data_IF_376233409149
#
_entry.id   IF_376233409149
#
_cell.length_a   1.000
_cell.length_b   1.000
_cell.length_c   1.000
_cell.angle_alpha   90.00
_cell.angle_beta   90.00
_cell.angle_gamma   90.00
#
_symmetry.space_group_name_H-M   'P 1'
#
loop_
_entity.id
_entity.type
_entity.pdbx_description
1 polymer ?
#
# COMPACT_ATOMS: atom_id res chain seq x y z
N UNK A 1 -10.86 -6.71 60.30
CA UNK A 1 -10.74 -8.19 59.40
C UNK A 1 -11.14 -7.90 58.47
N UNK A 2 -10.19 -7.56 57.10
CA UNK A 2 -10.75 -7.30 56.01
C UNK A 2 -10.00 -7.99 54.82
N UNK A 3 -10.25 -8.78 54.11
CA UNK A 3 -8.81 -9.39 53.06
C UNK A 3 -9.71 -8.56 52.04
N UNK A 4 -8.11 -7.84 51.49
CA UNK A 4 -8.22 -7.25 50.36
C UNK A 4 -7.72 -8.39 49.55
N UNK A 5 -8.31 -8.70 48.42
CA UNK A 5 -7.97 -9.62 47.47
C UNK A 5 -7.16 -9.11 46.15
N UNK A 6 -6.23 -9.40 46.37
CA UNK A 6 -4.88 -8.96 45.22
C UNK A 6 -5.62 -9.57 44.16
N UNK A 7 -6.34 -8.97 43.07
CA UNK A 7 -6.26 -9.55 41.49
C UNK A 7 -4.82 -9.57 41.53
N UNK A 8 -4.27 -10.35 40.89
CA UNK A 8 -2.99 -11.02 40.24
C UNK A 8 -2.93 -10.53 38.76
N UNK A 9 -3.22 -9.57 38.29
CA UNK A 9 -3.39 -9.84 36.63
C UNK A 9 -1.86 -10.60 35.67
N UNK A 10 -2.28 -11.62 35.69
CA UNK A 10 -1.06 -12.04 34.80
C UNK A 10 -0.66 -11.20 33.65
N UNK A 11 0.44 -10.70 34.01
CA UNK A 11 1.21 -10.13 33.04
C UNK A 11 1.95 -11.28 32.00
N UNK A 12 1.12 -11.63 31.06
CA UNK A 12 1.42 -12.03 29.91
C UNK A 12 2.88 -11.81 29.73
N UNK A 13 3.58 -13.01 29.53
CA UNK A 13 5.34 -12.43 29.07
C UNK A 13 5.43 -12.20 27.36
N UNK A 14 6.21 -11.05 26.92
CA UNK A 14 6.21 -10.92 25.46
C UNK A 14 6.76 -11.89 24.62
N UNK A 15 5.57 -12.64 24.25
CA UNK A 15 5.79 -14.04 23.11
C UNK A 15 6.71 -13.07 22.21
N UNK A 16 8.10 -13.80 21.96
CA UNK A 16 8.24 -13.51 20.43
C UNK A 16 7.66 -14.29 19.13
N UNK A 17 6.78 -13.54 18.57
CA UNK A 17 6.42 -13.97 17.52
C UNK A 17 7.54 -14.99 16.52
N UNK A 18 6.93 -16.27 16.76
CA UNK A 18 7.90 -17.28 16.11
C UNK A 18 8.06 -17.13 14.87
N UNK A 19 9.23 -17.38 13.88
CA UNK A 19 9.99 -16.75 12.62
C UNK A 19 8.54 -17.49 11.72
N UNK A 20 7.64 -18.46 12.26
CA UNK A 20 6.71 -19.74 11.69
C UNK A 20 5.61 -19.47 11.59
N UNK A 21 5.01 -18.30 12.52
CA UNK A 21 3.43 -17.63 12.92
C UNK A 21 3.10 -17.20 11.81
N UNK A 22 2.12 -17.65 11.21
CA UNK A 22 1.22 -16.47 10.11
C UNK A 22 0.81 -15.42 10.69
N UNK A 23 1.35 -14.64 9.49
CA UNK A 23 0.88 -13.36 9.65
C UNK A 23 0.09 -12.80 8.59
N UNK A 24 -0.88 -11.82 9.20
CA UNK A 24 -1.88 -11.27 8.71
C UNK A 24 -1.89 -10.09 7.55
N UNK A 25 -2.10 -9.67 6.70
CA UNK A 25 -2.30 -8.23 6.07
C UNK A 25 -3.48 -7.85 5.26
N UNK A 26 -4.18 -6.48 5.84
CA UNK A 26 -5.22 -6.34 5.38
C UNK A 26 -5.15 -4.76 4.06
N UNK A 27 -5.70 -4.89 2.99
CA UNK A 27 -5.11 -3.78 2.52
C UNK A 27 -6.98 -3.18 2.23
N UNK A 28 -7.30 -2.24 2.68
CA UNK A 28 -8.50 -1.44 2.56
C UNK A 28 -8.65 -0.36 1.24
N UNK A 29 -8.98 -1.10 0.36
CA UNK A 29 -9.16 -0.03 -0.98
C UNK A 29 -10.63 0.56 -0.63
N UNK A 30 -11.14 1.15 -1.26
CA UNK A 30 -12.31 2.46 -1.72
C UNK A 30 -13.25 1.25 -2.13
N UNK A 31 -13.36 0.54 -3.08
CA UNK A 31 -13.86 -0.88 -3.59
C UNK A 31 -13.95 -1.94 -3.93
N UNK A 32 -12.70 -2.34 -3.05
CA UNK A 32 -12.37 -3.88 -2.60
C UNK A 32 -11.33 -4.05 -1.88
N UNK A 33 -11.13 -4.64 -0.82
CA UNK A 33 -10.61 -5.48 0.40
C UNK A 33 -9.72 -6.64 0.27
N UNK A 34 -8.91 -6.29 0.31
CA UNK A 34 -7.94 -7.94 0.11
C UNK A 34 -7.15 -7.94 1.25
N UNK A 35 -7.15 -9.59 2.22
CA UNK A 35 -6.80 -10.08 3.43
C UNK A 35 -6.35 -11.23 2.88
N UNK A 36 -4.89 -11.22 3.13
CA UNK A 36 -3.42 -12.18 2.71
C UNK A 36 -2.99 -12.96 4.14
N UNK A 37 -3.29 -13.72 4.57
CA UNK A 37 -2.43 -15.05 5.59
C UNK A 37 -1.33 -15.22 5.38
N UNK A 38 -0.26 -15.52 5.37
CA UNK A 38 0.97 -16.18 5.23
C UNK A 38 1.88 -16.26 5.89
N UNK A 39 2.32 -17.46 5.73
CA UNK A 39 3.69 -18.25 6.51
C UNK A 39 5.00 -17.67 5.81
N UNK A 40 6.03 -17.75 6.59
CA UNK A 40 7.50 -17.08 6.32
C UNK A 40 7.75 -18.91 6.05
N UNK A 41 8.34 -19.75 5.33
CA UNK A 41 8.65 -21.19 5.00
C UNK A 41 10.68 -20.74 5.40
N UNK A 42 11.21 -22.06 6.03
CA UNK A 42 12.23 -22.05 6.61
C UNK A 42 13.32 -21.79 5.22
N UNK A 43 13.19 -21.80 3.72
CA UNK A 43 13.94 -21.15 2.93
C UNK A 43 14.07 -19.58 2.50
N UNK A 44 13.01 -18.98 3.25
CA UNK A 44 12.97 -17.66 3.46
C UNK A 44 11.75 -17.29 2.09
N UNK A 45 11.35 -17.90 1.70
CA UNK A 45 9.96 -18.00 0.73
C UNK A 45 8.69 -17.20 1.44
N UNK A 46 7.84 -17.01 1.61
CA UNK A 46 6.18 -16.53 2.01
C UNK A 46 5.39 -17.78 0.94
N UNK A 47 4.60 -18.26 1.42
CA UNK A 47 3.20 -19.16 1.29
C UNK A 47 2.32 -18.39 1.80
N UNK A 48 1.39 -18.43 0.89
CA UNK A 48 -0.05 -17.66 1.20
C UNK A 48 -0.76 -19.14 1.48
N UNK A 49 -1.15 -19.18 2.64
CA UNK A 49 -2.21 -20.28 3.69
C UNK A 49 -3.86 -19.82 3.61
N UNK A 50 -4.23 -18.03 3.33
CA UNK A 50 -5.42 -18.08 3.15
C UNK A 50 -5.30 -16.88 2.21
N UNK A 51 -6.66 -16.47 1.76
CA UNK A 51 -6.79 -15.25 0.56
C UNK A 51 -8.31 -14.74 0.78
N UNK A 52 -8.75 -13.48 1.44
CA UNK A 52 -10.02 -13.16 1.54
C UNK A 52 -9.98 -11.62 0.17
N UNK A 53 -11.42 -11.98 -0.48
CA UNK A 53 -11.27 -10.67 -1.06
C UNK A 53 -13.08 -10.17 -1.32
N UNK A 54 -12.80 -8.94 -0.73
CA UNK A 54 -14.54 -8.51 -0.82
C UNK A 54 -14.75 -7.03 -1.49
N UNK A 55 -16.21 -7.31 -1.97
CA UNK A 55 -16.35 -5.74 -2.00
C UNK A 55 -15.87 -4.57 -0.88
N UNK A 56 -15.67 -3.42 -0.77
CA UNK A 56 -15.94 -2.70 0.17
C UNK A 56 -16.92 -1.54 0.08
N UNK A 57 -17.69 -1.58 1.75
CA UNK A 57 -18.62 -0.67 1.97
C UNK A 57 -18.40 0.36 2.72
N UNK A 58 -18.61 1.65 2.38
CA UNK A 58 -18.27 2.62 4.05
C UNK A 58 -17.26 3.25 3.50
N UNK A 59 -16.62 3.05 2.04
CA UNK A 59 -15.34 4.14 2.00
C UNK A 59 -15.55 5.14 0.85
N UNK A 60 -14.68 5.93 0.72
CA UNK A 60 -14.94 7.19 -0.43
C UNK A 60 -13.77 7.71 -0.65
N UNK A 61 -12.61 7.45 -1.07
CA UNK A 61 -11.35 7.68 -1.87
C UNK A 61 -10.12 7.53 -0.47
N UNK A 62 -10.22 6.29 -0.20
CA UNK A 62 -9.97 5.83 0.76
C UNK A 62 -10.08 6.29 2.19
N UNK A 63 -10.83 6.79 2.56
CA UNK A 63 -11.35 7.33 3.45
C UNK A 63 -12.84 6.45 4.28
N UNK A 64 -12.85 6.35 5.70
CA UNK A 64 -14.35 5.80 6.17
C UNK A 64 -14.81 6.90 5.93
N UNK A 65 -16.31 6.26 5.46
CA UNK A 65 -17.70 7.52 5.09
C UNK A 65 -18.43 7.21 6.29
N UNK A 66 -18.75 5.59 6.76
CA UNK A 66 -20.07 5.24 7.46
C UNK A 66 -19.17 3.55 7.55
N UNK A 67 -19.04 3.70 9.24
CA UNK A 67 -18.33 3.04 9.89
C UNK A 67 -18.77 1.33 10.26
N UNK A 68 -19.90 1.01 9.99
CA UNK A 68 -20.67 0.37 10.08
C UNK A 68 -20.27 -0.61 8.88
N UNK A 69 -20.95 0.15 7.72
CA UNK A 69 -20.58 -0.85 6.67
C UNK A 69 -18.92 -1.07 6.29
N UNK A 70 -17.90 -0.13 6.88
CA UNK A 70 -16.70 -0.53 6.57
C UNK A 70 -16.24 -1.56 7.46
N UNK A 71 -16.39 -1.65 8.73
CA UNK A 71 -16.50 -2.54 9.45
C UNK A 71 -17.09 -4.19 9.67
N UNK A 72 -17.69 -4.36 9.06
CA UNK A 72 -19.06 -5.56 7.82
C UNK A 72 -17.88 -5.63 6.94
N UNK A 73 -17.60 -5.08 6.15
CA UNK A 73 -16.59 -5.44 5.35
C UNK A 73 -15.51 -6.00 5.85
N UNK A 74 -14.83 -5.28 6.29
CA UNK A 74 -13.37 -5.87 6.79
C UNK A 74 -13.84 -7.18 7.44
N UNK A 75 -14.46 -7.83 8.45
CA UNK A 75 -15.12 -8.70 9.15
C UNK A 75 -15.36 -9.68 8.11
N UNK A 76 -15.93 -9.89 6.78
CA UNK A 76 -16.05 -10.27 5.85
C UNK A 76 -14.94 -11.21 5.37
N UNK A 77 -14.16 -10.23 4.68
CA UNK A 77 -12.79 -10.46 4.03
C UNK A 77 -11.94 -10.65 5.17
N UNK A 78 -11.68 -10.58 6.59
CA UNK A 78 -10.84 -11.42 7.36
C UNK A 78 -11.11 -12.69 7.67
N UNK A 79 -12.59 -13.06 7.89
CA UNK A 79 -13.12 -14.27 8.02
C UNK A 79 -13.24 -15.11 6.61
N UNK A 80 -13.38 -14.76 5.84
CA UNK A 80 -12.99 -15.37 4.12
C UNK A 80 -11.43 -15.98 4.24
N UNK A 81 -10.02 -15.47 4.37
CA UNK A 81 -9.02 -15.14 4.63
C UNK A 81 -8.91 -16.82 5.68
N UNK A 82 -9.54 -16.27 6.83
CA UNK A 82 -9.27 -17.20 8.40
C UNK A 82 -9.47 -19.04 8.05
N UNK A 83 -10.76 -18.84 7.02
CA UNK A 83 -11.10 -20.17 6.74
C UNK A 83 -10.70 -20.64 5.94
N UNK A 84 -9.92 -20.21 5.10
CA UNK A 84 -9.14 -20.64 4.23
C UNK A 84 -7.98 -21.01 4.86
N UNK A 85 -7.66 -20.41 5.38
CA UNK A 85 -5.77 -20.44 6.12
C UNK A 85 -6.00 -21.70 7.35
N UNK A 86 -7.29 -21.62 8.05
CA UNK A 86 -7.69 -22.34 8.66
C UNK A 86 -6.52 -22.29 10.52
N UNK A 87 -6.51 -20.52 10.20
CA UNK A 87 -6.17 -19.47 11.85
C UNK A 87 -6.60 -18.35 11.97
N UNK A 88 -7.37 -18.02 13.07
CA UNK A 88 -7.69 -17.05 13.53
C UNK A 88 -6.41 -15.73 13.80
N UNK A 89 -6.49 -14.33 12.86
CA UNK A 89 -5.95 -13.48 12.95
C UNK A 89 -5.97 -13.14 14.50
N UNK A 90 -4.70 -12.28 14.95
CA UNK A 90 -4.74 -11.52 16.06
C UNK A 90 -4.66 -10.15 16.12
N UNK A 91 -3.32 -10.23 15.15
CA UNK A 91 -2.96 -8.68 14.36
C UNK A 91 -2.82 -8.61 12.90
N UNK A 92 -2.78 -7.23 12.50
CA UNK A 92 -2.54 -7.27 11.26
C UNK A 92 -1.49 -6.39 10.61
N UNK A 93 -0.78 -6.47 9.54
CA UNK A 93 -0.13 -4.69 9.18
C UNK A 93 -1.35 -4.12 7.90
N UNK A 94 -1.84 -2.71 8.11
CA UNK A 94 -2.82 -2.41 7.49
C UNK A 94 -2.08 -1.57 6.37
N UNK A 95 -2.82 -1.76 5.10
CA UNK A 95 -2.40 -0.70 3.95
C UNK A 95 -3.42 0.68 4.11
N UNK A 96 -2.64 1.50 3.96
CA UNK A 96 -2.97 2.93 3.92
C UNK A 96 -3.43 3.48 2.73
N UNK A 97 -4.56 3.96 2.11
CA UNK A 97 -4.72 4.23 0.67
C UNK A 97 -4.93 6.14 0.84
N UNK A 98 -5.68 6.40 2.03
CA UNK A 98 -6.08 7.40 2.23
C UNK A 98 -5.02 8.48 3.14
N UNK A 99 -5.67 9.70 3.77
CA UNK A 99 -4.30 11.18 4.15
C UNK A 99 -3.82 11.48 3.73
N UNK A 100 -3.58 11.67 2.37
CA UNK A 100 -2.78 12.35 1.79
C UNK A 100 -1.92 12.46 2.05
N UNK A 101 -0.67 11.63 1.64
CA UNK A 101 0.90 11.47 1.45
C UNK A 101 1.66 12.50 1.63
N UNK A 102 2.58 12.93 2.09
CA UNK A 102 3.54 13.73 1.84
C UNK A 102 5.07 13.70 1.95
N UNK A 103 5.37 13.72 1.10
CA UNK A 103 7.19 13.25 1.09
C UNK A 103 7.62 14.56 1.61
N UNK A 104 8.43 14.10 2.83
CA UNK A 104 9.47 15.09 3.24
C UNK A 104 11.40 14.79 3.20
N UNK A 105 11.97 15.54 3.30
CA UNK A 105 13.16 15.11 3.38
C UNK A 105 14.15 15.85 4.72
N UNK A 106 14.99 15.18 5.65
CA UNK A 106 15.70 15.72 6.46
C UNK A 106 16.75 14.53 6.51
N UNK A 107 17.68 16.07 7.27
CA UNK A 107 19.12 15.27 7.41
C UNK A 107 19.88 14.92 9.02
N UNK A 108 19.99 13.70 9.75
CA UNK A 108 20.32 14.00 10.60
C UNK A 108 21.67 13.72 11.12
N UNK A 109 22.65 14.15 11.80
CA UNK A 109 24.11 13.55 12.05
C UNK A 109 23.66 13.37 13.97
N UNK A 110 24.61 12.36 14.21
CA UNK A 110 24.67 11.67 15.27
C UNK A 110 26.17 11.97 15.57
N UNK A 111 26.61 12.14 16.99
CA UNK A 111 27.94 11.89 17.40
C UNK A 111 28.44 11.18 17.82
N UNK A 112 29.44 9.94 17.73
CA UNK A 112 29.53 8.59 18.03
C UNK A 112 30.88 8.69 18.92
N UNK A 113 31.52 9.69 18.81
CA UNK A 113 32.33 9.80 19.80
C UNK A 113 33.84 9.02 19.26
N UNK A 114 34.02 8.11 17.83
CA UNK A 114 34.96 7.35 17.85
C UNK A 114 34.55 6.28 17.83
N UNK A 115 33.46 5.50 18.34
CA UNK A 115 33.30 4.15 18.21
C UNK A 115 32.51 3.39 17.60
N UNK A 116 32.52 2.51 17.73
CA UNK A 116 32.02 1.76 16.30
C UNK A 116 30.25 1.36 16.21
N UNK A 117 29.72 1.66 15.36
CA UNK A 117 28.31 2.60 14.61
C UNK A 117 27.30 0.89 15.44
N UNK A 118 26.43 0.88 16.27
CA UNK A 118 25.87 0.50 16.62
C UNK A 118 24.12 0.47 15.79
N UNK A 119 23.21 -0.90 15.79
CA UNK A 119 21.93 -0.52 15.09
C UNK A 119 21.33 0.40 16.20
N UNK A 120 21.03 1.03 17.42
CA UNK A 120 20.33 2.19 18.29
C UNK A 120 21.07 3.16 17.69
N UNK A 121 21.86 3.60 17.28
CA UNK A 121 22.38 4.81 16.69
C UNK A 121 21.41 5.07 15.32
N UNK A 122 21.23 4.51 14.30
CA UNK A 122 20.66 4.15 13.62
C UNK A 122 19.05 4.47 13.69
N UNK A 123 18.64 3.45 14.97
CA UNK A 123 16.90 3.88 15.17
C UNK A 123 17.11 5.14 15.92
N UNK A 124 17.67 5.66 17.06
CA UNK A 124 18.10 7.10 17.24
C UNK A 124 17.68 8.36 16.49
N UNK A 125 18.66 7.99 15.09
CA UNK A 125 18.63 9.02 13.96
C UNK A 125 17.22 8.87 13.44
N UNK A 126 16.41 8.04 13.29
CA UNK A 126 15.42 7.87 12.62
C UNK A 126 14.24 8.73 13.95
N UNK A 127 14.45 8.37 14.79
CA UNK A 127 13.76 8.82 16.05
C UNK A 127 13.45 10.39 15.77
N UNK A 128 14.83 10.76 15.73
CA UNK A 128 15.20 12.39 15.61
C UNK A 128 14.44 13.08 14.93
N UNK A 129 14.63 12.44 13.50
CA UNK A 129 14.03 12.73 12.26
C UNK A 129 12.32 12.88 12.33
N UNK A 130 11.85 12.01 13.17
CA UNK A 130 10.40 12.29 13.43
C UNK A 130 9.87 13.15 14.37
N UNK A 131 10.71 13.13 14.91
CA UNK A 131 10.92 14.15 15.88
C UNK A 131 10.52 15.25 15.91
N UNK A 132 11.42 15.92 15.03
CA UNK A 132 11.94 17.25 14.05
C UNK A 132 10.96 17.69 13.11
N UNK A 133 9.94 16.65 12.12
CA UNK A 133 9.31 16.43 11.31
C UNK A 133 7.87 16.99 11.85
N UNK A 134 7.66 16.24 13.54
CA UNK A 134 6.51 16.63 13.63
C UNK A 134 5.34 17.73 13.51
N UNK A 135 4.06 17.37 12.70
CA UNK A 135 3.51 18.41 12.54
C UNK A 135 2.31 18.80 13.22
N UNK A 136 1.49 19.00 13.70
CA UNK A 136 0.34 19.01 13.80
C UNK A 136 -1.01 18.49 13.03
N UNK A 137 -1.91 17.56 13.04
CA UNK A 137 -2.84 16.98 12.39
C UNK A 137 -1.94 16.13 11.60
N UNK A 138 -0.99 15.89 11.81
CA UNK A 138 -0.13 14.88 10.99
C UNK A 138 0.47 13.83 12.03
N UNK A 139 0.89 12.57 11.12
CA UNK A 139 1.62 11.40 11.73
C UNK A 139 2.71 11.14 10.69
N UNK A 140 3.64 10.75 11.36
CA UNK A 140 5.40 10.33 10.41
C UNK A 140 4.55 8.42 9.79
N UNK A 141 3.97 8.51 8.86
CA UNK A 141 3.80 6.89 8.82
C UNK A 141 5.32 6.06 8.25
N UNK A 142 5.85 6.82 7.92
CA UNK A 142 7.46 6.58 7.33
C UNK A 142 8.58 6.97 7.58
N UNK A 143 9.85 6.45 8.26
CA UNK A 143 11.03 7.23 8.44
C UNK A 143 12.26 6.15 7.34
N UNK A 144 12.19 6.33 6.38
CA UNK A 144 13.41 5.65 5.38
C UNK A 144 14.57 5.93 5.01
N UNK A 145 15.77 5.17 5.48
CA UNK A 145 17.30 5.68 5.36
C UNK A 145 17.12 5.74 3.30
N UNK A 146 17.82 7.24 3.23
CA UNK A 146 17.86 7.54 1.86
C UNK A 146 19.50 7.17 1.47
N UNK A 147 20.37 8.10 2.76
CA UNK A 147 21.57 7.54 2.29
C UNK A 147 22.05 7.93 4.34
N UNK A 148 23.10 6.75 3.92
CA UNK A 148 23.96 6.70 5.60
C UNK A 148 25.78 7.13 4.99
N UNK A 149 26.38 8.22 5.77
CA UNK A 149 27.56 8.41 5.34
C UNK A 149 28.01 8.00 6.79
N UNK A 150 29.52 7.89 7.34
CA UNK A 150 30.18 7.81 8.52
C UNK A 150 31.28 8.73 7.60
N UNK A 151 31.36 9.89 8.71
CA UNK A 151 32.30 10.87 8.71
C UNK A 151 31.86 12.02 7.50
N UNK A 152 32.89 11.73 6.57
CA UNK A 152 32.79 12.55 5.19
C UNK A 152 33.13 11.57 3.83
N UNK A 153 32.86 10.83 4.44
CA UNK A 153 32.95 9.05 3.70
C UNK A 153 31.41 8.54 2.56
N UNK A 154 32.10 7.88 2.00
CA UNK A 154 31.08 6.96 0.80
C UNK A 154 29.55 6.98 1.46
N UNK A 155 28.79 6.88 1.11
CA UNK A 155 27.55 6.24 1.33
C UNK A 155 27.67 4.72 1.44
N UNK A 156 27.04 4.48 2.38
CA UNK A 156 27.07 2.74 3.19
C UNK A 156 25.81 2.52 3.34
N UNK A 157 25.98 0.78 2.98
CA UNK A 157 24.68 0.17 2.85
C UNK A 157 24.19 0.07 4.32
N UNK A 158 25.05 -0.73 5.04
CA UNK A 158 25.37 -0.39 6.37
C UNK A 158 25.93 -0.46 7.03
N UNK A 159 26.22 0.73 8.29
CA UNK A 159 27.49 1.51 8.69
C UNK A 159 27.32 0.23 10.11
N UNK A 160 26.45 -0.26 10.48
CA UNK A 160 26.86 -1.52 11.60
C UNK A 160 28.21 -1.80 11.92
N UNK A 161 28.87 -1.76 13.14
CA UNK A 161 30.07 -2.46 13.24
C UNK A 161 31.39 -1.25 12.70
N UNK A 162 31.06 -0.35 11.64
CA UNK A 162 32.21 0.36 11.62
C UNK A 162 32.55 1.87 12.42
N UNK A 163 33.65 1.91 12.20
CA UNK A 163 33.96 3.35 13.71
C UNK A 163 34.55 4.25 12.72
N UNK A 164 33.57 5.27 13.49
CA UNK A 164 33.31 6.88 13.42
C UNK A 164 33.18 8.11 14.45
N UNK A 165 33.37 8.62 14.01
CA UNK A 165 32.96 10.09 15.01
C UNK A 165 31.62 10.68 14.44
N UNK A 166 31.08 10.67 13.29
CA UNK A 166 29.98 11.34 12.74
C UNK A 166 29.21 10.32 11.93
N UNK A 167 27.46 9.93 12.26
CA UNK A 167 27.14 9.13 11.66
C UNK A 167 25.84 10.22 10.99
N UNK A 168 25.89 10.31 9.91
CA UNK A 168 24.98 11.16 9.25
C UNK A 168 23.51 10.28 8.14
N UNK A 169 22.35 10.76 8.75
CA UNK A 169 21.49 10.03 7.39
C UNK A 169 20.83 11.07 7.05
N UNK A 170 20.34 10.75 5.82
CA UNK A 170 19.73 11.57 4.90
C UNK A 170 18.54 10.27 4.97
N UNK A 171 17.73 10.90 4.91
CA UNK A 171 15.79 10.02 5.99
C UNK A 171 14.44 10.59 4.85
N UNK A 172 13.84 9.95 4.18
CA UNK A 172 12.67 10.08 4.12
C UNK A 172 11.28 9.45 4.29
N UNK A 173 10.66 10.69 5.00
CA UNK A 173 9.96 11.07 5.95
C UNK A 173 8.25 11.07 5.10
N UNK A 174 7.63 9.93 5.34
CA UNK A 174 6.18 9.51 4.99
C UNK A 174 5.51 10.28 5.90
N UNK A 175 4.19 11.36 5.67
CA UNK A 175 3.60 12.07 6.85
C UNK A 175 1.99 12.08 5.91
N UNK A 176 1.35 11.36 6.82
CA UNK A 176 -0.40 11.43 6.58
C UNK A 176 -1.44 12.15 7.46
N UNK A 177 -2.58 13.05 6.94
CA UNK A 177 -2.97 13.29 7.53
C UNK A 177 -3.41 12.33 9.16
N UNK A 178 -3.52 12.72 10.06
CA UNK A 178 -3.63 12.00 11.77
C UNK A 178 -5.52 11.25 11.29
N UNK A 179 -6.70 11.85 11.05
CA UNK A 179 -7.80 11.89 11.46
C UNK A 179 -8.30 10.56 10.26
N UNK A 180 -7.85 10.39 9.46
CA UNK A 180 -8.38 9.26 7.97
C UNK A 180 -6.97 8.16 9.22
N UNK A 181 -5.86 8.11 9.10
CA UNK A 181 -5.23 7.34 10.05
C UNK A 181 -5.65 6.39 11.01
N UNK A 182 -6.22 7.57 11.94
CA UNK A 182 -6.63 7.00 12.99
C UNK A 182 -8.24 6.12 13.11
N UNK A 183 -9.36 7.25 12.38
CA UNK A 183 -10.38 6.08 11.97
C UNK A 183 -10.23 4.49 11.42
N UNK A 184 -9.60 4.69 10.56
CA UNK A 184 -9.06 3.33 9.91
C UNK A 184 -8.91 2.37 11.07
N UNK A 185 -7.55 2.65 11.77
CA UNK A 185 -6.78 1.97 12.66
C UNK A 185 -8.04 1.58 13.73
N UNK A 186 -8.93 2.56 14.04
CA UNK A 186 -9.93 2.32 15.11
C UNK A 186 -11.08 1.29 14.35
N UNK A 187 -11.57 1.42 13.30
CA UNK A 187 -12.63 0.50 12.27
C UNK A 187 -11.88 -1.10 12.54
N UNK A 188 -10.74 -1.22 12.20
CA UNK A 188 -9.98 -2.27 12.54
C UNK A 188 -9.71 -2.68 14.09
N UNK A 189 -9.56 -1.97 15.16
CA UNK A 189 -9.32 -2.52 16.32
C UNK A 189 -10.85 -3.19 16.51
N UNK A 190 -12.26 -2.44 16.19
CA UNK A 190 -13.69 -2.69 16.87
C UNK A 190 -14.16 -4.18 15.96
N UNK A 191 -13.07 -4.35 15.27
CA UNK A 191 -13.41 -5.97 14.31
C UNK A 191 -12.15 -6.76 15.01
N UNK A 192 -11.93 -6.88 16.54
CA UNK A 192 -11.28 -7.61 17.66
C UNK A 192 -9.51 -7.83 16.85
N UNK A 193 -9.25 -6.88 15.53
CA UNK A 193 -8.23 -7.49 15.48
C UNK A 193 -6.96 -6.10 15.73
N UNK A 194 -5.93 -6.50 16.25
CA UNK A 194 -4.99 -5.58 16.65
C UNK A 194 -4.15 -5.13 15.45
N UNK A 195 -3.63 -3.84 15.27
CA UNK A 195 -2.65 -3.34 14.32
C UNK A 195 -1.33 -3.30 14.67
N UNK A 196 -0.78 -4.31 14.04
CA UNK A 196 0.77 -4.13 14.21
C UNK A 196 1.53 -2.87 13.51
N UNK A 197 1.62 -2.53 12.07
CA UNK A 197 1.70 -1.49 11.80
C UNK A 197 1.06 -0.53 10.62
N UNK A 198 1.22 0.01 10.48
CA UNK A 198 0.03 0.79 8.94
C UNK A 198 1.54 1.02 7.89
N UNK A 199 1.29 0.64 6.69
CA UNK A 199 2.05 1.28 5.47
C UNK A 199 1.22 1.83 4.41
N UNK A 200 1.67 2.81 3.86
CA UNK A 200 1.28 3.70 2.75
C UNK A 200 0.89 3.00 1.37
N UNK A 201 -0.39 2.52 1.32
CA UNK A 201 -0.54 1.56 -0.13
C UNK A 201 0.30 1.75 -1.47
N UNK A 202 0.42 2.80 -1.74
CA UNK A 202 1.17 2.97 -3.17
C UNK A 202 2.60 2.55 -2.73
N UNK A 203 3.28 2.43 -1.80
CA UNK A 203 4.25 2.16 -0.98
C UNK A 203 4.91 -0.02 -1.39
N UNK A 204 3.57 -0.28 -0.37
CA UNK A 204 3.47 -1.68 -0.91
C UNK A 204 3.29 -2.33 -2.43
N UNK A 205 2.34 -1.18 -2.86
CA UNK A 205 1.98 -1.75 -4.51
C UNK A 205 3.48 -1.81 -5.27
N UNK A 206 4.14 -1.13 -5.14
CA UNK A 206 5.46 -0.50 -5.67
C UNK A 206 6.84 -1.82 -5.51
N UNK A 207 6.61 -2.48 -3.50
CA UNK A 207 7.39 -3.36 -3.47
C UNK A 207 6.71 -4.99 -3.79
N UNK A 208 5.37 -5.02 -4.04
CA UNK A 208 4.66 -6.10 -3.96
C UNK A 208 4.88 -6.14 -5.78
N UNK A 209 5.01 -5.40 -7.04
CA UNK A 209 5.39 -5.21 -8.04
C UNK A 209 6.31 -5.46 -8.81
N UNK A 210 7.24 -4.03 -8.13
CA UNK A 210 8.65 -4.38 -8.92
C UNK A 210 9.49 -5.46 -8.61
N UNK A 211 10.36 -5.70 -9.63
CA UNK A 211 11.09 -6.78 -9.34
C UNK A 211 12.45 -5.71 -8.87
N UNK A 212 13.67 -6.82 -8.31
CA UNK A 212 14.98 -6.19 -7.90
C UNK A 212 15.53 -5.38 -9.04
N UNK A 213 15.75 -5.68 -9.96
CA UNK A 213 15.84 -5.03 -11.51
C UNK A 213 15.48 -3.41 -11.14
N UNK A 214 14.19 -3.44 -11.28
CA UNK A 214 13.44 -2.16 -11.25
C UNK A 214 13.60 -1.07 -10.17
N UNK A 215 13.73 -1.42 -8.76
CA UNK A 215 13.77 -1.45 -7.61
C UNK A 215 15.50 -0.70 -8.04
N UNK A 216 16.03 -1.13 -8.28
CA UNK A 216 17.62 -0.92 -8.60
C UNK A 216 17.77 0.45 -9.92
N UNK A 217 17.82 0.20 -10.50
CA UNK A 217 17.42 1.15 -12.10
C UNK A 217 16.69 2.02 -11.81
N UNK A 218 15.54 2.01 -11.01
CA UNK A 218 14.55 3.08 -10.75
C UNK A 218 13.23 2.50 -11.87
N UNK A 219 11.96 3.08 -10.87
CA UNK A 219 10.91 2.71 -11.51
C UNK A 219 9.68 3.68 -10.78
N UNK A 220 8.74 3.78 -11.68
CA UNK A 220 7.29 4.70 -10.64
C UNK A 220 6.10 3.77 -10.88
N UNK A 221 5.86 2.77 -9.70
CA UNK A 221 4.60 2.50 -9.42
C UNK A 221 3.53 2.95 -9.59
N UNK A 222 2.27 3.09 -10.57
CA UNK A 222 1.53 3.77 -10.05
C UNK A 222 0.19 2.77 -9.90
N UNK A 223 -0.23 2.84 -8.68
CA UNK A 223 -1.72 1.74 -8.29
C UNK A 223 -3.40 2.48 -8.54
N UNK A 224 -3.40 2.32 -9.30
CA UNK A 224 -4.81 2.45 -10.37
C UNK A 224 -5.80 2.01 -9.67
N UNK A 225 -6.38 2.47 -8.00
CA UNK A 225 -7.02 2.02 -7.38
C UNK A 225 -8.52 2.52 -7.60
N UNK A 226 -9.39 1.98 -6.59
CA UNK A 226 -11.35 2.49 -6.88
C UNK A 226 -11.35 4.01 -6.74
N UNK A 227 -10.96 4.27 -5.98
CA UNK A 227 -11.56 5.78 -5.46
C UNK A 227 -10.39 6.88 -5.44
N UNK A 228 -8.65 5.86 -5.46
CA UNK A 228 -7.63 6.70 -5.56
C UNK A 228 -6.79 6.30 -6.12
N UNK A 229 -5.76 6.73 -6.84
CA UNK A 229 -4.88 6.06 -7.32
C UNK A 229 -3.34 6.96 -7.00
N UNK A 230 -2.65 5.64 -6.72
CA UNK A 230 -1.54 5.91 -5.87
C UNK A 230 -0.14 5.77 -6.57
N UNK A 231 1.08 6.78 -6.29
CA UNK A 231 1.75 6.51 -7.30
C UNK A 231 3.37 6.12 -5.69
N UNK A 232 4.62 5.58 -6.44
CA UNK A 232 5.31 5.58 -5.76
C UNK A 232 6.74 5.62 -6.13
N UNK A 233 7.76 6.51 -6.13
CA UNK A 233 8.73 6.77 -7.31
C UNK A 233 10.16 6.19 -6.17
N UNK A 234 10.61 4.88 -7.14
CA UNK A 234 11.88 4.45 -6.62
C UNK A 234 13.07 4.57 -7.18
N UNK A 235 14.10 4.44 -6.45
CA UNK A 235 15.88 4.24 -7.20
C UNK A 235 16.61 3.91 -6.38
N UNK A 236 17.62 3.31 -6.48
CA UNK A 236 18.20 2.21 -5.67
C UNK A 236 17.76 1.34 -4.83
N UNK A 237 16.54 0.73 -4.81
CA UNK A 237 16.00 0.14 -4.07
C UNK A 237 15.39 0.76 -3.00
N UNK A 238 14.99 2.13 -2.95
CA UNK A 238 14.55 2.79 -2.40
C UNK A 238 13.08 3.95 -2.44
N UNK A 239 12.63 3.83 -1.82
CA UNK A 239 11.48 4.67 -2.25
C UNK A 239 11.76 6.22 -1.86
N UNK A 240 11.48 6.82 -2.77
CA UNK A 240 12.66 8.67 -3.02
C UNK A 240 10.86 9.60 -3.12
N UNK A 241 9.86 8.99 -3.21
CA UNK A 241 8.79 9.51 -3.50
C UNK A 241 7.02 9.13 -3.36
N UNK A 242 6.10 9.66 -2.66
CA UNK A 242 5.15 9.19 -2.91
C UNK A 242 3.85 10.12 -2.76
N UNK A 243 3.17 9.94 -3.61
CA UNK A 243 2.05 10.76 -3.64
C UNK A 243 0.42 10.00 -3.91
N UNK A 244 -0.58 10.64 -3.78
CA UNK A 244 -1.87 10.21 -4.32
C UNK A 244 -2.95 11.32 -4.96
N UNK A 245 -3.43 10.80 -5.92
CA UNK A 245 -4.47 11.03 -6.59
C UNK A 245 -5.88 11.09 -5.85
N UNK A 246 -7.02 11.61 -5.42
CA UNK A 246 -8.50 11.24 -5.10
C UNK A 246 -9.45 11.01 -6.23
N UNK A 247 -8.53 10.30 -7.62
CA UNK A 247 -9.09 9.47 -8.44
C UNK A 247 -8.73 8.30 -8.91
N UNK A 248 -9.69 7.81 -9.23
CA UNK A 248 -9.34 6.35 -10.09
C UNK A 248 -10.81 5.70 -9.97
N UNK A 249 -10.91 4.19 -10.48
CA UNK A 249 -11.49 3.71 -11.63
C UNK A 249 -13.25 3.88 -10.73
N UNK A 250 -13.55 4.12 -10.12
CA UNK A 250 -15.01 4.43 -9.73
C UNK A 250 -15.52 5.99 -10.00
N UNK A 251 -14.48 6.79 -10.09
CA UNK A 251 -15.24 8.20 -11.17
C UNK A 251 -15.39 7.21 -12.98
N UNK A 252 -14.26 6.64 -13.29
CA UNK A 252 -14.81 5.93 -14.69
C UNK A 252 -15.94 5.58 -14.63
N UNK A 253 -16.21 4.68 -13.64
CA UNK A 253 -17.94 4.12 -13.58
C UNK A 253 -18.98 5.02 -13.82
N UNK A 254 -19.08 6.15 -12.93
CA UNK A 254 -19.46 7.62 -12.72
C UNK A 254 -19.96 8.16 -13.59
N UNK A 255 -18.89 8.29 -14.51
CA UNK A 255 -18.92 9.27 -15.75
C UNK A 255 -19.77 8.30 -16.52
N UNK A 256 -19.48 6.58 -16.70
CA UNK A 256 -20.17 5.74 -17.54
C UNK A 256 -21.71 5.51 -17.30
N UNK A 257 -22.01 5.69 -15.57
CA UNK A 257 -23.35 5.93 -15.68
C UNK A 257 -24.14 7.18 -15.84
N UNK A 258 -23.40 8.15 -15.50
CA UNK A 258 -23.92 9.47 -16.01
C UNK A 258 -24.14 9.62 -17.65
N UNK A 259 -23.07 9.43 -18.33
CA UNK A 259 -23.29 9.31 -19.86
C UNK A 259 -23.90 8.49 -20.75
N UNK A 260 -24.60 7.11 -20.06
CA UNK A 260 -24.96 6.62 -20.29
C UNK A 260 -26.75 6.78 -19.67
N UNK A 261 -26.70 7.71 -18.59
CA UNK A 261 -28.15 7.40 -17.58
C UNK A 261 -28.70 6.11 -17.81
N UNK A 262 -27.46 5.09 -16.98
CA UNK A 262 -27.69 3.87 -16.31
C UNK A 262 -27.54 3.60 -14.89
N UNK A 263 -27.64 2.54 -14.25
CA UNK A 263 -27.96 2.09 -12.97
C UNK A 263 -25.79 1.92 -12.70
N UNK A 264 -25.71 1.95 -11.61
CA UNK A 264 -24.01 1.78 -11.01
C UNK A 264 -23.61 0.35 -11.30
N UNK A 265 -24.60 -0.51 -11.11
CA UNK A 265 -23.83 -1.79 -11.39
C UNK A 265 -23.64 -2.27 -12.78
N UNK A 266 -24.63 -1.57 -13.68
CA UNK A 266 -24.90 -1.97 -14.75
C UNK A 266 -23.21 -0.72 -15.52
N UNK A 267 -23.05 0.04 -15.20
CA UNK A 267 -21.91 1.12 -15.65
C UNK A 267 -20.88 0.29 -15.29
N UNK A 268 -20.64 -0.19 -13.85
CA UNK A 268 -19.58 -1.14 -13.85
C UNK A 268 -19.06 -2.36 -14.06
N UNK A 269 -20.29 -3.31 -14.62
CA UNK A 269 -20.24 -3.89 -15.38
C UNK A 269 -19.86 -3.83 -16.84
N UNK A 270 -20.35 -2.52 -17.18
CA UNK A 270 -19.46 -2.71 -18.97
C UNK A 270 -18.75 -1.82 -19.05
N UNK A 271 -17.90 -1.23 -17.85
CA UNK A 271 -16.31 -1.02 -18.19
C UNK A 271 -15.74 -2.06 -17.33
N UNK A 272 -16.07 -3.24 -17.13
CA UNK A 272 -14.84 -4.12 -16.49
C UNK A 272 -15.28 -5.09 -17.83
N UNK A 273 -16.43 -5.53 -18.59
CA UNK A 273 -16.50 -6.51 -19.49
C UNK A 273 -15.94 -5.58 -21.27
N UNK A 274 -16.44 -4.38 -20.92
CA UNK A 274 -15.69 -3.84 -22.50
C UNK A 274 -15.24 -2.53 -22.48
N UNK A 275 -15.31 -2.27 -20.86
CA UNK A 275 -14.15 -0.68 -21.37
C UNK A 275 -13.06 -0.79 -22.17
N UNK A 276 -12.57 0.52 -22.79
CA UNK A 276 -10.99 0.53 -23.28
C UNK A 276 -10.63 2.35 -22.84
N UNK A 277 -9.68 2.81 -23.25
CA UNK A 277 -9.24 3.91 -23.64
C UNK A 277 -8.86 3.92 -25.06
N UNK A 278 -8.13 2.93 -25.93
CA UNK A 278 -8.32 3.05 -26.86
C UNK A 278 -9.51 2.85 -28.31
N UNK A 279 -9.48 3.51 -29.16
CA UNK A 279 -10.77 3.56 -29.49
C UNK A 279 -9.92 2.43 -30.95
N UNK A 280 -11.07 1.27 -31.48
CA UNK A 280 -10.84 0.54 -32.64
C UNK A 280 -11.26 0.89 -33.72
N UNK A 281 -10.88 0.45 -35.15
CA UNK A 281 -12.06 0.11 -35.97
C UNK A 281 -13.27 -0.31 -36.01
N UNK A 282 -13.09 -1.26 -35.33
CA UNK A 282 -14.59 -2.44 -35.25
C UNK A 282 -15.33 -1.63 -33.51
N UNK A 283 -15.21 -1.12 -33.12
CA UNK A 283 -16.06 -0.68 -31.67
C UNK A 283 -16.98 0.08 -32.01
N UNK A 284 -17.25 1.19 -33.22
CA UNK A 284 -18.33 1.51 -33.77
C UNK A 284 -19.62 0.55 -34.45
N UNK A 285 -19.16 -0.85 -34.53
CA UNK A 285 -20.06 -1.27 -34.88
C UNK A 285 -20.58 -2.38 -33.79
N UNK A 286 -20.11 -2.44 -32.85
CA UNK A 286 -19.69 -3.08 -31.37
C UNK A 286 -20.94 -2.95 -30.83
N UNK A 287 -22.18 -3.69 -31.02
CA UNK A 287 -23.66 -3.09 -30.20
C UNK A 287 -23.76 -3.41 -28.63
N UNK A 288 -23.99 -2.98 -28.06
CA UNK A 288 -23.90 -2.47 -26.55
C UNK A 288 -25.58 -2.88 -25.88
N UNK A 289 -26.12 -3.97 -25.27
CA UNK A 289 -27.46 -3.59 -24.60
C UNK A 289 -27.06 -2.72 -23.07
N UNK A 290 -28.00 -1.56 -23.25
CA UNK A 290 -28.01 -1.11 -21.97
C UNK A 290 -29.06 -0.63 -21.35
N UNK A 291 -29.18 -0.92 -19.84
CA UNK A 291 -30.37 -0.76 -19.33
C UNK A 291 -30.72 0.62 -18.74
N UNK A 292 -30.95 1.06 -19.27
CA UNK A 292 -31.30 3.13 -18.56
C UNK A 292 -31.76 2.85 -17.36
N UNK A 293 -32.03 4.49 -16.91
CA UNK A 293 -33.11 4.95 -15.75
C UNK A 293 -33.98 4.67 -16.00
N UNK A 294 -34.97 4.55 -15.44
CA UNK A 294 -36.64 4.44 -15.84
C UNK A 294 -37.44 3.87 -14.78
N UNK A 295 -38.81 3.19 -15.31
CA UNK A 295 -39.35 2.47 -14.92
C UNK A 295 -38.75 1.64 -14.05
N UNK A 296 -38.52 0.80 -12.85
CA UNK A 296 -38.29 -0.42 -12.24
C UNK A 296 -38.67 -2.02 -13.28
N UNK A 297 -39.90 -1.49 -13.37
CA UNK A 297 -40.95 -3.04 -13.93
C UNK A 297 -40.97 -2.24 -15.96
N UNK A 298 -40.54 -1.53 -16.30
CA UNK A 298 -40.45 -1.60 -18.01
C UNK A 298 -38.95 -0.25 -17.78
N UNK A 299 -37.57 -1.06 -17.45
CA UNK A 299 -36.30 0.25 -17.82
C UNK A 299 -36.18 0.47 -19.53
N UNK A 300 -35.97 1.74 -19.76
CA UNK A 300 -35.60 2.07 -20.97
C UNK A 300 -34.62 1.00 -21.68
N UNK A 301 -34.81 0.39 -22.31
CA UNK A 301 -33.30 -0.28 -23.37
C UNK A 301 -32.68 0.32 -24.35
N UNK A 302 -31.49 0.77 -24.32
CA UNK A 302 -30.96 1.32 -25.36
C UNK A 302 -29.83 0.62 -25.39
N UNK A 303 -29.33 1.16 -27.17
CA UNK A 303 -28.09 0.49 -27.64
C UNK A 303 -26.89 1.72 -27.99
N UNK A 304 -25.66 1.24 -27.08
CA UNK A 304 -24.82 1.76 -27.52
C UNK A 304 -23.86 1.20 -28.21
N UNK A 305 -22.83 2.11 -28.58
CA UNK A 305 -21.40 0.98 -29.45
C UNK A 305 -20.37 1.20 -28.33
N UNK A 306 -19.94 0.43 -28.31
CA UNK A 306 -18.40 0.24 -27.45
C UNK A 306 -17.60 1.37 -27.91
N UNK A 307 -17.32 2.22 -28.97
CA UNK A 307 -16.79 3.11 -29.24
C UNK A 307 -17.40 4.40 -28.42
N UNK A 308 -18.34 4.52 -27.83
CA UNK A 308 -18.97 5.60 -27.04
C UNK A 308 -18.77 5.27 -25.46
N UNK A 309 -18.53 3.79 -25.09
CA UNK A 309 -17.78 3.92 -24.06
C UNK A 309 -16.43 4.19 -23.26
N UNK A 310 -15.69 4.37 -25.04
CA UNK A 310 -14.12 4.48 -24.91
C UNK A 310 -14.08 5.90 -24.87
N UNK A 311 -15.18 6.92 -25.66
CA UNK A 311 -15.28 8.16 -25.59
C UNK A 311 -15.81 9.02 -24.16
N UNK A 312 -16.39 8.00 -23.16
CA UNK A 312 -16.43 8.53 -21.55
C UNK A 312 -15.59 8.21 -20.98
N UNK A 313 -14.84 6.67 -20.75
CA UNK A 313 -13.71 6.50 -20.21
C UNK A 313 -12.44 6.79 -20.50
N UNK A 314 -12.13 7.33 -21.63
CA UNK A 314 -10.82 7.66 -22.09
C UNK A 314 -10.59 9.46 -21.30
N UNK A 315 -11.22 10.42 -21.65
CA UNK A 315 -10.98 11.47 -21.05
C UNK A 315 -10.65 11.64 -19.12
N UNK A 316 -11.53 10.68 -18.88
CA UNK A 316 -10.98 10.11 -17.26
C UNK A 316 -10.04 9.61 -16.97
N UNK A 317 -9.37 8.91 -17.88
CA UNK A 317 -7.91 8.48 -17.62
C UNK A 317 -6.90 8.94 -17.70
N UNK A 318 -6.98 9.92 -18.61
CA UNK A 318 -5.86 11.16 -19.35
C UNK A 318 -5.98 11.77 -18.12
N UNK A 319 -7.13 12.25 -17.55
CA UNK A 319 -6.77 13.40 -16.34
C UNK A 319 -6.28 12.76 -14.80
N UNK A 320 -6.76 11.43 -15.09
CA UNK A 320 -6.00 10.94 -13.73
C UNK A 320 -4.51 10.88 -14.23
N UNK A 321 -4.00 10.97 -15.32
CA UNK A 321 -2.64 10.73 -15.65
C UNK A 321 -1.78 11.80 -15.83
N UNK A 322 -2.74 13.05 -16.17
CA UNK A 322 -2.28 14.58 -16.10
C UNK A 322 -1.88 14.99 -14.27
N UNK A 323 -3.28 14.30 -13.67
CA UNK A 323 -3.07 14.99 -12.04
C UNK A 323 -1.50 14.06 -11.39
N UNK A 324 -1.52 12.97 -11.89
CA UNK A 324 0.00 12.27 -11.53
C UNK A 324 0.97 12.50 -12.27
N UNK A 325 1.00 13.40 -13.16
CA UNK A 325 1.75 13.55 -13.93
C UNK A 325 2.38 14.92 -13.24
N UNK A 326 1.16 16.09 -13.21
CA UNK A 326 1.34 16.91 -12.22
C UNK A 326 1.91 16.72 -10.74
N UNK A 327 1.93 16.03 -10.04
CA UNK A 327 2.30 15.33 -8.82
C UNK A 327 3.87 15.38 -8.78
N UNK A 328 4.10 14.19 -10.03
CA UNK A 328 5.67 13.82 -10.06
C UNK A 328 6.40 14.96 -10.62
N UNK A 329 5.92 16.23 -10.86
CA UNK A 329 6.48 17.64 -11.64
C UNK A 329 6.80 18.33 -10.73
N UNK A 330 6.61 18.06 -9.44
CA UNK A 330 6.62 19.07 -8.08
C UNK A 330 7.78 18.67 -7.42
N UNK A 331 8.21 17.43 -7.48
CA UNK A 331 9.54 17.29 -7.45
C UNK A 331 10.74 17.56 -8.16
N UNK A 332 12.15 17.71 -8.14
CA UNK A 332 13.04 18.02 -8.41
C UNK A 332 13.81 16.33 -9.06
N UNK A 333 13.00 15.37 -9.03
CA UNK A 333 13.48 14.22 -9.18
C UNK A 333 13.52 13.55 -10.60
N UNK A 334 14.81 13.50 -11.12
CA UNK A 334 14.42 13.05 -12.95
C UNK A 334 14.01 11.96 -13.12
N UNK A 335 12.88 12.08 -14.13
CA UNK A 335 12.10 10.90 -14.77
C UNK A 335 12.58 9.71 -15.67
N UNK A 336 13.73 10.53 -16.64
CA UNK A 336 13.92 10.13 -17.50
C UNK A 336 14.82 8.60 -17.40
N UNK A 337 14.82 7.73 -18.22
CA UNK A 337 15.20 6.22 -18.40
C UNK A 337 14.65 5.19 -17.07
N UNK A 338 13.62 5.80 -16.53
CA UNK A 338 12.42 5.07 -15.48
C UNK A 338 11.32 4.41 -16.48
N UNK A 339 10.97 3.16 -15.84
CA UNK A 339 9.48 2.27 -16.22
C UNK A 339 8.57 2.95 -15.43
N UNK A 340 7.79 2.87 -15.79
CA UNK A 340 6.35 2.93 -15.42
C UNK A 340 5.63 1.59 -15.21
N UNK A 341 4.99 1.33 -13.96
CA UNK A 341 4.35 -0.03 -13.78
C UNK A 341 3.03 0.08 -12.97
N UNK A 342 2.03 -0.29 -14.02
CA UNK A 342 0.78 -0.02 -13.90
C UNK A 342 -0.26 -1.23 -12.68
N UNK A 343 0.11 -0.63 -11.94
CA UNK A 343 -0.93 -1.99 -10.69
C UNK A 343 -2.86 -1.34 -10.19
N UNK A 344 -3.39 -2.56 -9.55
CA UNK A 344 -4.50 -1.87 -9.13
C UNK A 344 -5.75 -2.35 -9.86
N UNK A 345 -6.51 -2.40 -9.63
CA UNK A 345 -7.92 -2.97 -10.36
C UNK A 345 -7.84 -1.92 -11.73
N UNK A 346 -7.93 -0.96 -11.42
CA UNK A 346 -7.81 -0.27 -12.64
C UNK A 346 -6.92 -0.38 -14.28
N UNK A 347 -5.84 -0.96 -13.46
CA UNK A 347 -4.43 -1.25 -14.91
C UNK A 347 -5.25 -2.55 -15.54
N UNK A 348 -6.39 -3.10 -15.32
CA UNK A 348 -7.09 -3.89 -16.32
C UNK A 348 -7.35 -3.50 -17.51
N UNK A 349 -8.27 -1.74 -17.26
CA UNK A 349 -8.49 -1.37 -18.45
C UNK A 349 -7.90 -1.99 -19.86
N UNK A 350 -8.37 -2.07 -20.72
CA UNK A 350 -7.84 -2.04 -22.17
C UNK A 350 -7.14 -0.71 -22.87
N UNK A 351 -6.24 -1.05 -22.91
CA UNK A 351 -5.45 0.12 -23.97
C UNK A 351 -4.44 1.15 -22.48
N UNK A 352 -4.63 0.74 -21.09
CA UNK A 352 -4.37 1.66 -20.10
C UNK A 352 -2.97 1.85 -20.13
N UNK A 353 -2.42 0.89 -20.54
CA UNK A 353 -0.85 0.64 -20.70
C UNK A 353 0.13 1.45 -21.92
N UNK A 354 -0.55 1.61 -23.27
CA UNK A 354 -0.40 2.82 -24.51
C UNK A 354 -0.84 3.98 -24.13
N UNK A 355 -2.01 4.34 -23.65
CA UNK A 355 -2.14 5.76 -23.29
C UNK A 355 -1.12 5.80 -21.61
N UNK A 356 -1.25 4.99 -21.08
CA UNK A 356 0.28 5.67 -20.07
C UNK A 356 1.49 5.75 -20.76
N UNK A 357 2.17 5.34 -21.79
CA UNK A 357 3.10 5.65 -22.48
C UNK A 357 2.90 6.81 -22.65
N UNK A 358 1.54 7.02 -23.67
CA UNK A 358 2.00 8.52 -24.36
C UNK A 358 1.81 9.23 -23.25
N UNK A 359 1.02 9.33 -21.77
CA UNK A 359 0.92 10.21 -21.23
C UNK A 359 2.01 10.63 -20.43
N UNK A 360 2.73 9.64 -20.38
CA UNK A 360 4.21 9.91 -19.30
C UNK A 360 5.85 10.23 -20.14
N UNK A 361 5.65 9.55 -21.46
CA UNK A 361 6.69 9.23 -22.38
C UNK A 361 7.70 8.47 -21.97
N UNK A 362 7.67 7.69 -21.52
CA UNK A 362 8.07 6.12 -20.96
C UNK A 362 7.76 4.75 -20.67
N UNK A 363 8.32 3.75 -21.11
CA UNK A 363 7.90 2.11 -21.32
C UNK A 363 7.13 2.12 -19.66
N UNK A 364 6.33 1.33 -20.31
CA UNK A 364 4.64 0.96 -18.97
C UNK A 364 4.57 -0.61 -19.05
N UNK A 365 4.43 -1.49 -17.83
CA UNK A 365 3.60 -2.51 -18.27
C UNK A 365 2.68 -2.81 -16.97
N UNK A 366 1.89 -3.59 -17.09
CA UNK A 366 1.46 -4.25 -15.66
C UNK A 366 1.65 -5.31 -14.62
N UNK A 367 1.85 -4.45 -13.75
CA UNK A 367 2.27 -4.76 -12.64
C UNK A 367 1.79 -5.97 -12.01
N UNK A 368 1.95 -7.12 -11.96
CA UNK A 368 1.32 -8.20 -10.93
C UNK A 368 2.30 -8.16 -9.43
N UNK A 369 1.13 -9.03 -8.51
CA UNK A 369 2.34 -9.57 -7.37
C UNK A 369 3.40 -10.38 -7.65
N UNK A 370 4.70 -10.09 -7.75
CA UNK A 370 5.37 -11.20 -7.27
C UNK A 370 4.97 -12.51 -6.96
N UNK A 371 6.15 -13.35 -7.11
CA UNK A 371 6.03 -14.64 -6.59
C UNK A 371 5.49 -14.90 -5.25
N UNK A 372 4.89 -15.40 -4.84
CA UNK A 372 4.27 -15.84 -3.63
C UNK A 372 4.15 -17.74 -3.62
N UNK A 373 4.32 -18.40 -2.94
CA UNK A 373 3.91 -19.68 -2.66
C UNK A 373 2.48 -19.61 -1.95
N UNK A 374 2.31 -20.81 -2.44
CA UNK A 374 0.63 -20.89 -2.43
C UNK A 374 0.26 -20.59 -3.83
N UNK A 375 -1.47 -21.60 -3.68
CA UNK A 375 -2.18 -21.55 -4.78
C UNK A 375 -3.85 -20.70 -5.42
N UNK A 376 -3.30 -19.36 -4.03
CA UNK A 376 -4.54 -18.36 -4.20
C UNK A 376 -4.17 -17.57 -5.81
N UNK A 377 -5.37 -17.46 -6.41
CA UNK A 377 -5.42 -16.86 -7.97
C UNK A 377 -5.42 -15.21 -7.37
N UNK A 378 -6.05 -14.66 -6.35
CA UNK A 378 -5.90 -13.09 -6.11
C UNK A 378 -4.40 -12.71 -5.69
N UNK A 379 -3.70 -13.84 -5.63
CA UNK A 379 -2.80 -13.13 -4.66
C UNK A 379 -1.69 -12.77 -6.03
N UNK A 380 -2.26 -12.96 -7.71
CA UNK A 380 -1.22 -13.06 -9.34
C UNK A 380 -2.36 -12.31 -9.55
N UNK A 381 -3.57 -11.14 -9.30
CA UNK A 381 -3.98 -10.35 -10.18
C UNK A 381 -3.29 -9.03 -9.51
N UNK A 382 -3.12 -8.23 -10.55
CA UNK A 382 -3.24 -6.46 -10.60
C UNK A 382 -3.41 -5.72 -9.35
N UNK A 383 -4.78 -6.23 -8.90
CA UNK A 383 -5.26 -6.10 -7.30
C UNK A 383 -4.73 -6.29 -6.06
N UNK A 384 -4.38 -7.24 -6.22
CA UNK A 384 -3.63 -8.23 -4.84
C UNK A 384 -1.82 -7.31 -4.56
N UNK A 385 -1.52 -6.86 -5.16
CA UNK A 385 -0.16 -5.90 -5.44
C UNK A 385 0.16 -5.55 -4.08
N UNK A 386 -0.97 -4.91 -3.76
CA UNK A 386 -0.52 -3.91 -2.44
C UNK A 386 -0.75 -4.89 -1.24
N UNK A 387 -1.61 -5.65 -1.19
CA UNK A 387 -1.74 -6.83 -0.22
C UNK A 387 -0.36 -8.17 -0.24
N UNK A 388 0.24 -8.23 -1.21
CA UNK A 388 1.38 -8.67 -1.37
C UNK A 388 2.73 -8.14 -0.99
N UNK A 389 2.50 -6.87 -1.37
CA UNK A 389 3.56 -5.88 -0.61
C UNK A 389 3.84 -5.39 0.43
N UNK A 390 2.70 -5.51 1.24
CA UNK A 390 2.62 -5.13 3.07
C UNK A 390 2.84 -7.18 3.52
N UNK A 391 2.86 -8.14 2.89
CA UNK A 391 3.42 -9.19 3.06
C UNK A 391 5.07 -9.24 3.00
N UNK A 392 5.12 -8.93 2.19
CA UNK A 392 6.87 -8.52 1.57
C UNK A 392 7.96 -7.24 2.77
N UNK A 393 6.78 -6.08 2.96
CA UNK A 393 7.08 -5.64 4.09
C UNK A 393 7.41 -5.96 5.56
N UNK A 394 5.68 -6.53 6.01
CA UNK A 394 5.42 -7.31 6.99
C UNK A 394 7.24 -8.46 7.64
N UNK A 395 7.68 -8.99 6.80
CA UNK A 395 8.45 -9.98 6.43
C UNK A 395 9.86 -9.56 6.65
N UNK A 396 10.45 -8.27 6.33
CA UNK A 396 11.63 -7.69 5.88
C UNK A 396 11.89 -7.72 7.40
N UNK A 397 13.51 -7.86 7.97
CA UNK A 397 14.30 -8.20 9.20
C UNK A 397 15.05 -7.18 9.25
N UNK A 398 14.63 -5.89 9.19
CA UNK A 398 14.67 -4.57 9.32
C UNK A 398 13.51 -3.83 9.39
N UNK A 399 12.87 -4.32 9.28
CA UNK A 399 11.21 -3.53 8.85
C UNK A 399 10.81 -2.85 9.77
N UNK A 400 11.19 -2.92 11.00
CA UNK A 400 10.12 -2.01 12.01
C UNK A 400 10.15 -0.80 12.52
N UNK A 401 11.82 -0.60 11.93
CA UNK A 401 12.10 0.96 12.95
C UNK A 401 11.60 2.31 11.73
N UNK A 402 11.03 1.70 10.64
CA UNK A 402 10.77 2.54 9.73
C UNK A 402 9.14 2.94 9.77
N UNK A 403 8.21 1.79 10.22
CA UNK A 403 6.64 2.08 10.27
C UNK A 403 6.03 2.44 11.48
N UNK A 404 5.08 2.74 10.85
CA UNK A 404 4.26 3.53 12.09
C UNK A 404 3.47 2.75 12.87
N UNK A 405 3.36 2.37 14.12
CA UNK A 405 2.15 1.26 14.55
C UNK A 405 1.70 2.55 15.79
N UNK A 406 0.14 2.02 16.11
CA UNK A 406 -0.50 2.23 17.36
C UNK A 406 0.00 2.25 18.56
N UNK A 407 1.02 1.25 18.86
CA UNK A 407 1.46 0.70 20.05
C UNK A 407 3.11 0.67 19.99
N UNK A 408 3.61 1.50 19.64
CA UNK A 408 5.50 1.73 19.75
C UNK A 408 6.12 1.62 20.20
N UNK A 409 5.78 0.83 21.64
CA UNK A 409 6.96 0.42 22.61
C UNK A 409 6.98 -0.84 22.63
N UNK A 410 5.77 -1.54 22.03
CA UNK A 410 5.45 -3.04 22.02
C UNK A 410 6.48 -3.42 20.68
N UNK A 411 6.28 -2.79 19.78
CA UNK A 411 6.86 -3.06 18.55
C UNK A 411 8.51 -3.18 18.64
N UNK A 412 9.01 -2.16 19.28
CA UNK A 412 10.25 -1.52 19.74
C UNK A 412 11.13 -2.56 20.29
N UNK A 413 10.23 -3.09 21.46
CA UNK A 413 10.29 -4.06 22.62
C UNK A 413 11.09 -5.48 22.14
N UNK A 414 10.00 -6.05 21.07
CA UNK A 414 10.19 -7.14 20.55
C UNK A 414 11.42 -7.68 19.60
N UNK A 415 11.38 -5.87 18.73
CA UNK A 415 12.55 -5.75 17.22
C UNK A 415 13.25 -5.52 17.78
N UNK A 416 13.88 -5.00 19.07
CA UNK A 416 15.40 -5.03 19.81
C UNK A 416 15.61 -6.48 20.51
N UNK A 417 14.53 -6.94 21.06
CA UNK A 417 14.91 -9.02 21.10
C UNK A 417 15.46 -9.14 20.02
N UNK A 418 14.96 -9.15 18.51
CA UNK A 418 15.14 -9.90 17.56
C UNK A 418 16.63 -9.58 16.79
N UNK A 419 17.03 -7.90 16.86
CA UNK A 419 18.11 -8.01 16.69
C UNK A 419 19.15 -8.29 17.66
N UNK A 420 18.96 -8.24 19.19
CA UNK A 420 20.19 -8.88 19.61
C UNK A 420 20.01 -10.12 19.76
N UNK A 421 19.00 -10.93 19.37
CA UNK A 421 19.33 -12.76 19.08
C UNK A 421 19.66 -12.95 17.79
N UNK A 422 19.55 -12.40 16.51
CA UNK A 422 20.48 -12.08 15.48
C UNK A 422 21.34 -12.00 15.93
N UNK A 423 22.15 -11.07 16.02
CA UNK A 423 23.55 -11.01 16.69
C UNK A 423 24.03 -12.33 17.03
N UNK A 424 23.39 -12.85 18.35
CA UNK A 424 23.75 -14.04 18.89
C UNK A 424 23.99 -15.33 18.05
N UNK A 425 22.94 -15.23 16.93
CA UNK A 425 22.97 -15.89 16.24
C UNK A 425 24.10 -16.34 15.20
N UNK A 426 24.73 -14.84 14.75
CA UNK A 426 25.53 -14.73 13.81
C UNK A 426 27.31 -14.35 14.06
N UNK A 427 27.31 -14.13 15.34
CA UNK A 427 28.10 -13.91 15.95
C UNK A 427 28.64 -14.31 17.02
#
# INVERSE_FOLDING_TARGET
>A
MSAAEVVQLHRGEPRSIGRHEPQGVLDVGTTKMCCLIARRQPGGGLEVLGAGYQLAEGLRAGEIVDAEAAEASILAVVHEAEQQARVTLREVVLGLSAGRPRSLRSAIEIELGGRAVIGEDVARALAHARAEAQVEGRETLHALPLQITLDRGQPLRDPRGMIGRRLRLAVHLVQVAAAPLHNLVAAVERCHLEVAAVVAAPYAAGIGSLSADELALGAIALDLGGGVTGVARFTEGRLQDIHTVPLGGRHVTQDLAFGLSTAWPQAERLKTLYGSVLARAGDAHQRLEVTGLGDPEDPPLQIVSRARLTEIIRPRVEEIFQLVSARLAETELPLAGRRLVLTGGGSTLEGVVELAEEAFGMPARIGRPLPLGGRLEIAHLPGGTTAAGLLRLANQDDGGLTLWSPRPNRVLTARLAKIGQWLRENF
#
